data_IF_346878213863
#
_entry.id   IF_346878213863
#
_cell.length_a   1.000
_cell.length_b   1.000
_cell.length_c   1.000
_cell.angle_alpha   90.00
_cell.angle_beta   90.00
_cell.angle_gamma   90.00
#
_symmetry.space_group_name_H-M   'P 1'
#
loop_
_entity.id
_entity.type
_entity.pdbx_description
1 polymer ?
#
# COMPACT_ATOMS: atom_id res chain seq x y z
N UNK A 1 19.52 52.47 0.64
CA UNK A 1 19.80 51.19 1.30
C UNK A 1 20.32 50.45 0.39
N UNK A 2 21.63 50.19 0.41
CA UNK A 2 21.84 48.65 -0.59
C UNK A 2 21.33 47.76 -1.07
N UNK A 3 21.68 47.02 -2.12
CA UNK A 3 21.07 45.60 -2.53
C UNK A 3 22.18 44.97 -1.86
N UNK A 4 23.35 44.74 -1.15
CA UNK A 4 23.82 44.21 -0.30
C UNK A 4 23.78 43.99 0.99
N UNK A 5 23.18 44.93 1.26
CA UNK A 5 22.83 45.49 2.97
C UNK A 5 21.27 44.50 3.24
N UNK A 6 20.49 44.60 2.19
CA UNK A 6 19.20 43.79 2.18
C UNK A 6 19.66 42.32 2.00
N UNK A 7 20.33 41.94 1.53
CA UNK A 7 20.75 40.31 1.18
C UNK A 7 21.60 39.78 2.77
N UNK A 8 22.23 41.00 2.97
CA UNK A 8 22.64 40.57 4.28
C UNK A 8 22.31 40.76 5.46
N UNK A 9 21.22 41.54 5.78
CA UNK A 9 20.11 41.09 6.58
C UNK A 9 19.01 40.47 6.35
N UNK A 10 18.91 39.87 5.19
CA UNK A 10 18.29 38.51 5.22
C UNK A 10 18.65 37.48 5.66
N UNK A 11 19.87 37.23 5.05
CA UNK A 11 21.25 36.45 5.42
C UNK A 11 21.12 36.24 7.07
N UNK A 12 21.28 37.29 7.62
CA UNK A 12 21.49 37.14 8.87
C UNK A 12 20.41 36.92 9.67
N UNK A 13 19.36 37.45 9.65
CA UNK A 13 17.86 36.99 9.69
C UNK A 13 17.72 36.06 9.90
N UNK A 14 18.29 34.90 8.49
CA UNK A 14 18.43 33.92 8.48
C UNK A 14 19.06 32.52 9.57
N UNK A 15 20.03 33.27 9.55
CA UNK A 15 20.81 32.67 10.60
C UNK A 15 20.37 32.77 11.96
N UNK A 16 19.67 34.24 12.03
CA UNK A 16 19.25 33.87 13.68
C UNK A 16 18.34 32.70 14.03
N UNK A 17 18.65 32.72 15.47
CA UNK A 17 18.24 30.91 15.81
C UNK A 17 16.36 31.76 15.98
N UNK A 18 15.79 30.84 15.64
CA UNK A 18 14.21 31.36 15.69
C UNK A 18 14.02 29.96 17.46
N UNK A 19 14.26 31.20 18.35
CA UNK A 19 13.46 30.43 19.76
C UNK A 19 12.59 29.84 19.79
N UNK A 20 12.19 28.85 18.98
CA UNK A 20 11.06 28.03 19.19
C UNK A 20 10.30 27.50 21.01
N UNK A 21 9.55 28.24 21.54
CA UNK A 21 9.64 27.93 22.70
C UNK A 21 8.47 26.20 22.92
N UNK A 22 9.15 25.55 24.07
CA UNK A 22 8.79 24.76 24.63
C UNK A 22 7.03 24.60 24.38
N UNK A 23 6.84 25.82 24.67
CA UNK A 23 4.94 25.54 24.46
C UNK A 23 4.46 24.82 23.02
N UNK A 24 5.04 25.53 21.80
CA UNK A 24 5.22 25.42 20.80
C UNK A 24 5.51 24.17 20.42
N UNK A 25 6.54 23.46 20.76
CA UNK A 25 6.86 22.22 20.53
C UNK A 25 5.80 20.92 21.38
N UNK A 26 5.42 21.21 22.11
CA UNK A 26 4.78 20.44 23.10
C UNK A 26 3.39 20.21 21.81
N UNK A 27 2.62 21.51 21.70
CA UNK A 27 1.47 21.91 20.90
C UNK A 27 1.63 20.80 19.92
N UNK A 28 2.48 21.62 18.89
CA UNK A 28 2.69 20.78 17.88
C UNK A 28 3.17 19.30 17.27
N UNK A 29 3.46 18.56 18.91
CA UNK A 29 3.73 17.55 18.85
C UNK A 29 2.52 16.47 19.07
N UNK A 30 2.22 17.35 20.14
CA UNK A 30 0.45 16.84 20.22
C UNK A 30 -0.74 16.52 19.21
N UNK A 31 -0.70 18.34 18.64
CA UNK A 31 -1.54 17.70 17.54
C UNK A 31 -1.41 17.01 16.15
N UNK A 32 -0.33 16.75 16.30
CA UNK A 32 0.64 15.54 15.47
C UNK A 32 0.53 14.14 16.10
N UNK A 33 0.44 14.17 17.24
CA UNK A 33 -0.03 12.98 17.27
C UNK A 33 -1.58 12.07 17.39
N UNK A 34 -2.36 13.31 17.42
CA UNK A 34 -3.42 13.46 17.16
C UNK A 34 -4.61 12.66 15.70
N UNK A 35 -3.46 13.60 14.72
CA UNK A 35 -3.89 13.00 13.39
C UNK A 35 -3.25 11.88 13.34
N UNK A 36 -1.82 11.67 13.72
CA UNK A 36 -1.31 10.20 13.72
C UNK A 36 -2.03 9.30 14.17
N UNK A 37 -2.74 9.52 15.41
CA UNK A 37 -3.46 7.99 15.88
C UNK A 37 -5.09 8.00 14.78
N UNK A 38 -5.30 9.44 14.62
CA UNK A 38 -6.52 9.07 13.10
C UNK A 38 -5.68 8.25 11.69
N UNK A 39 -4.52 8.64 11.55
CA UNK A 39 -4.17 7.53 10.05
C UNK A 39 -4.08 6.33 11.01
N UNK A 40 -3.77 5.79 11.89
CA UNK A 40 -3.69 4.63 13.00
C UNK A 40 -5.26 3.79 12.41
N UNK A 41 -5.92 4.42 13.01
CA UNK A 41 -7.45 3.97 13.09
C UNK A 41 -8.08 3.77 11.51
N UNK A 42 -7.46 5.22 10.56
CA UNK A 42 -8.14 5.32 8.73
C UNK A 42 -7.07 3.91 8.34
N UNK A 43 -6.23 3.50 8.61
CA UNK A 43 -5.64 1.97 7.83
C UNK A 43 -5.87 0.89 8.38
N UNK A 44 -6.14 0.70 9.64
CA UNK A 44 -6.83 -0.56 10.48
C UNK A 44 -8.06 -0.76 10.11
N UNK A 45 -8.70 0.49 9.94
CA UNK A 45 -10.08 0.44 9.10
C UNK A 45 -10.22 -0.58 7.61
N UNK A 46 -9.34 0.43 6.43
CA UNK A 46 -9.40 0.08 5.47
C UNK A 46 -8.44 -1.01 5.40
N UNK A 47 -7.47 -1.66 6.00
CA UNK A 47 -6.73 -2.71 5.89
C UNK A 47 -7.68 -4.19 5.60
N UNK A 48 -7.84 -4.62 4.78
CA UNK A 48 -8.79 -6.22 4.97
C UNK A 48 -7.51 -6.66 5.86
N UNK A 49 -8.06 -7.53 6.91
CA UNK A 49 -8.05 -8.67 8.21
C UNK A 49 -6.39 -9.29 7.41
N UNK A 50 -6.69 -9.90 6.03
CA UNK A 50 -5.75 -10.70 5.53
C UNK A 50 -3.88 -10.41 5.26
N UNK A 51 -4.47 -8.47 5.10
CA UNK A 51 -3.47 -8.05 5.07
C UNK A 51 -2.57 -7.10 5.81
N UNK A 52 -3.44 -7.32 6.78
CA UNK A 52 -3.15 -6.09 8.02
C UNK A 52 -2.18 -6.63 8.72
N UNK A 53 -0.98 -5.68 8.62
CA UNK A 53 0.66 -5.66 9.52
C UNK A 53 0.14 -4.62 10.47
N UNK A 54 0.13 -5.48 11.90
CA UNK A 54 0.37 -4.74 12.87
C UNK A 54 1.69 -3.75 13.56
N UNK A 55 2.63 -4.02 13.16
CA UNK A 55 4.20 -3.19 13.47
C UNK A 55 4.24 -2.36 12.24
N UNK A 56 3.85 -2.67 10.84
CA UNK A 56 3.54 -1.42 9.85
C UNK A 56 2.47 -0.05 10.41
N UNK A 57 1.83 -0.62 11.04
CA UNK A 57 0.76 0.30 11.28
C UNK A 57 1.32 1.06 12.64
N UNK A 58 2.05 0.46 13.90
CA UNK A 58 2.59 1.42 14.53
C UNK A 58 3.38 1.71 13.98
N UNK A 59 4.36 1.69 12.68
CA UNK A 59 5.06 2.64 12.05
C UNK A 59 4.98 3.83 12.23
N UNK A 60 3.21 3.73 11.18
CA UNK A 60 2.42 4.76 10.60
C UNK A 60 1.97 5.80 11.68
N UNK A 61 1.87 5.34 12.93
CA UNK A 61 1.63 6.07 13.91
C UNK A 61 2.60 7.00 14.77
N UNK A 62 3.74 6.32 14.49
CA UNK A 62 4.79 7.08 15.32
C UNK A 62 5.78 8.61 14.02
N UNK A 63 5.71 8.13 12.74
CA UNK A 63 6.46 8.15 11.74
C UNK A 63 6.34 9.64 11.89
N UNK A 64 4.87 10.41 11.76
CA UNK A 64 4.67 11.78 11.86
C UNK A 64 5.18 12.61 13.17
N UNK A 65 5.47 12.29 13.72
CA UNK A 65 6.10 12.64 15.08
C UNK A 65 7.44 12.88 15.04
N UNK A 66 8.32 11.61 14.89
CA UNK A 66 9.69 11.61 13.91
C UNK A 66 10.02 12.87 13.35
N UNK A 67 9.15 12.62 12.09
CA UNK A 67 9.21 13.97 11.09
C UNK A 67 8.70 15.20 11.55
N UNK A 68 7.73 15.10 12.45
CA UNK A 68 7.69 16.53 12.99
C UNK A 68 8.47 17.47 13.45
N UNK A 69 9.31 16.72 14.40
CA UNK A 69 10.58 16.93 15.65
C UNK A 69 11.70 17.21 14.90
N UNK A 70 11.69 16.99 13.35
CA UNK A 70 12.69 16.28 12.76
C UNK A 70 12.78 18.34 11.79
N UNK A 71 11.79 18.38 11.36
CA UNK A 71 10.75 19.92 10.78
C UNK A 71 11.29 21.09 11.76
N UNK A 72 10.89 20.93 12.95
CA UNK A 72 11.10 21.83 14.15
C UNK A 72 12.56 21.81 14.30
N UNK A 73 13.27 21.13 14.47
CA UNK A 73 15.02 21.15 14.61
C UNK A 73 15.22 21.97 13.52
N UNK A 74 14.63 21.66 12.19
CA UNK A 74 15.76 22.33 11.00
C UNK A 74 14.87 23.64 11.09
N UNK A 75 14.18 24.53 11.60
CA UNK A 75 13.24 25.54 11.78
C UNK A 75 14.11 26.62 12.46
N UNK A 76 14.63 25.70 13.71
CA UNK A 76 15.88 25.99 14.65
C UNK A 76 17.06 26.96 14.16
N UNK A 77 17.37 26.77 12.97
CA UNK A 77 19.28 26.64 12.43
C UNK A 77 19.31 26.57 11.28
N UNK A 78 19.54 27.50 10.07
CA UNK A 78 19.87 26.38 8.84
C UNK A 78 20.84 26.06 8.59
N UNK A 79 21.89 26.19 9.97
CA UNK A 79 22.85 24.93 9.10
C UNK A 79 22.24 23.38 9.96
N UNK A 80 21.78 23.83 10.97
CA UNK A 80 21.17 22.16 11.43
C UNK A 80 20.19 21.72 10.10
N UNK A 81 19.67 22.69 9.22
CA UNK A 81 18.62 22.09 8.24
C UNK A 81 19.93 21.48 6.93
N UNK A 82 20.94 22.37 6.74
CA UNK A 82 21.67 21.82 6.10
C UNK A 82 22.39 20.61 6.64
N UNK A 83 22.79 20.62 7.74
CA UNK A 83 23.27 19.07 8.05
C UNK A 83 22.36 17.85 7.89
N UNK A 84 20.84 18.06 8.12
CA UNK A 84 20.40 17.41 7.76
C UNK A 84 19.80 16.50 7.03
N UNK A 85 19.94 17.87 6.09
CA UNK A 85 19.74 17.28 4.48
C UNK A 85 20.78 15.86 4.20
N UNK A 86 21.86 16.65 4.35
CA UNK A 86 23.60 15.89 3.93
C UNK A 86 23.10 14.49 4.69
N UNK A 87 22.64 14.35 6.08
CA UNK A 87 22.37 12.93 6.94
C UNK A 87 21.53 12.23 6.13
N UNK A 88 20.38 12.77 6.09
CA UNK A 88 19.19 11.69 5.34
C UNK A 88 19.76 11.76 4.16
N UNK A 89 20.72 12.06 3.04
CA UNK A 89 20.74 11.52 1.97
C UNK A 89 21.90 10.27 1.81
N UNK A 90 22.38 9.87 3.26
CA UNK A 90 22.95 9.10 3.22
C UNK A 90 22.28 7.54 3.80
N UNK A 91 21.18 7.61 4.23
CA UNK A 91 20.13 7.15 4.59
C UNK A 91 19.85 6.39 3.05
N UNK A 92 19.85 4.73 3.32
CA UNK A 92 19.76 4.38 2.29
C UNK A 92 18.53 3.11 2.81
N UNK A 93 17.01 3.07 2.24
CA UNK A 93 16.70 1.56 2.32
C UNK A 93 16.30 0.76 1.70
N UNK A 94 17.11 -0.90 1.97
CA UNK A 94 17.56 -1.47 2.00
C UNK A 94 16.39 -2.60 1.34
N UNK A 95 15.03 -2.45 2.43
CA UNK A 95 13.25 -3.06 2.74
C UNK A 95 12.49 -2.31 1.12
N UNK A 96 12.02 -2.87 0.52
CA UNK A 96 11.13 -2.92 -0.78
C UNK A 96 9.48 -2.63 0.80
N UNK A 97 8.77 -1.95 0.16
CA UNK A 97 7.73 -1.76 0.54
C UNK A 97 6.93 -2.44 -0.62
N UNK A 98 6.53 -3.46 -0.47
CA UNK A 98 5.87 -4.18 -0.81
C UNK A 98 4.46 -3.94 -1.35
N UNK A 99 3.45 -3.48 -0.70
CA UNK A 99 2.42 -3.16 -0.91
C UNK A 99 2.09 -1.95 -1.71
N UNK A 100 1.70 -1.41 -2.77
CA UNK A 100 1.38 0.25 -3.11
C UNK A 100 0.52 0.73 -2.24
N UNK A 101 -0.47 0.03 -1.33
CA UNK A 101 -1.27 1.03 -0.70
C UNK A 101 -0.69 1.42 0.70
N UNK A 102 0.67 0.66 1.01
CA UNK A 102 1.02 0.67 2.23
C UNK A 102 2.30 1.36 2.12
N UNK A 103 2.67 1.97 0.88
CA UNK A 103 3.71 2.79 0.55
C UNK A 103 2.54 4.27 0.46
N UNK A 104 1.65 4.20 0.14
CA UNK A 104 0.89 5.56 0.21
C UNK A 104 0.32 6.16 1.61
N UNK A 105 0.06 5.14 2.79
CA UNK A 105 0.29 5.11 3.91
C UNK A 105 1.19 5.84 4.29
N UNK A 106 2.67 5.49 4.30
CA UNK A 106 3.65 6.01 5.00
C UNK A 106 3.83 7.26 3.86
N UNK A 107 3.80 7.42 3.27
CA UNK A 107 4.05 8.74 2.43
C UNK A 107 3.21 9.76 3.10
N UNK A 108 1.80 9.85 3.37
CA UNK A 108 0.56 10.31 3.79
C UNK A 108 1.43 10.50 5.41
N UNK A 109 1.57 10.17 5.90
CA UNK A 109 2.26 9.87 7.56
C UNK A 109 3.38 10.87 8.23
N UNK A 110 4.47 10.43 6.53
CA UNK A 110 5.45 11.78 6.45
C UNK A 110 4.98 12.77 6.19
N UNK A 111 4.09 13.25 5.72
CA UNK A 111 3.90 14.38 5.07
C UNK A 111 3.08 15.17 5.87
N UNK A 112 2.03 14.50 6.63
CA UNK A 112 1.43 14.94 7.97
C UNK A 112 2.38 15.50 8.73
N UNK A 113 3.76 14.69 9.28
CA UNK A 113 5.06 15.33 9.94
C UNK A 113 5.00 16.67 9.79
N UNK A 114 5.73 16.35 7.83
CA UNK A 114 6.03 17.91 7.51
C UNK A 114 5.61 18.99 7.96
N UNK A 115 4.16 18.44 7.48
CA UNK A 115 3.16 20.13 7.58
C UNK A 115 3.04 20.29 8.95
N UNK A 116 2.59 19.41 9.35
CA UNK A 116 2.28 19.80 11.10
C UNK A 116 3.65 20.21 11.18
N UNK A 117 5.13 20.41 11.20
CA UNK A 117 6.26 20.59 12.02
C UNK A 117 6.22 21.91 11.71
N UNK A 118 5.85 22.29 10.08
CA UNK A 118 5.66 23.24 9.59
C UNK A 118 4.42 24.42 10.42
N UNK A 119 4.01 24.16 11.10
CA UNK A 119 2.93 24.70 12.02
C UNK A 119 1.81 25.13 11.11
N UNK A 120 1.45 24.06 9.77
CA UNK A 120 -0.24 24.45 8.75
C UNK A 120 -0.98 23.41 9.26
N UNK A 121 -1.08 23.54 10.27
CA UNK A 121 -1.81 22.11 10.89
C UNK A 121 -3.49 21.99 10.51
N UNK A 122 -3.67 23.30 9.94
CA UNK A 122 -5.03 23.59 8.79
C UNK A 122 -5.39 22.16 7.76
N UNK A 123 -4.21 22.42 7.00
CA UNK A 123 -3.90 22.06 6.25
C UNK A 123 -3.63 20.19 6.14
N UNK A 124 -2.81 19.78 7.18
CA UNK A 124 -2.39 19.12 7.82
C UNK A 124 -4.00 17.65 7.94
N UNK A 125 -4.41 18.96 8.49
CA UNK A 125 -6.38 18.07 8.65
C UNK A 125 -7.09 18.44 7.24
N UNK A 126 -6.94 19.16 6.58
CA UNK A 126 -7.98 19.28 5.28
C UNK A 126 -7.32 18.21 4.28
N UNK A 127 -5.82 17.74 4.33
CA UNK A 127 -5.10 17.14 3.47
C UNK A 127 -5.38 15.26 3.78
N UNK A 128 -6.00 15.17 5.05
CA UNK A 128 -5.77 14.32 6.03
C UNK A 128 -7.60 13.48 5.75
N UNK A 129 -8.68 14.67 5.66
CA UNK A 129 -9.88 14.31 5.45
C UNK A 129 -9.83 14.29 4.03
N UNK A 130 -9.35 14.61 2.54
CA UNK A 130 -9.05 14.19 1.51
C UNK A 130 -8.73 13.00 1.22
N UNK A 131 -7.42 12.76 1.84
CA UNK A 131 -6.88 11.42 1.41
C UNK A 131 -7.81 10.43 1.87
N UNK A 132 -8.53 10.47 2.99
CA UNK A 132 -9.54 9.34 3.38
C UNK A 132 -10.85 9.35 3.10
N UNK A 133 -11.34 10.35 2.45
CA UNK A 133 -12.45 10.35 1.50
C UNK A 133 -12.08 10.02 0.26
N UNK A 134 -11.02 10.37 -0.37
CA UNK A 134 -10.80 9.28 -1.42
C UNK A 134 -10.76 7.96 -1.69
N UNK A 135 -9.92 7.61 -0.51
CA UNK A 135 -9.78 6.08 0.05
C UNK A 135 -10.99 5.44 0.19
N UNK A 136 -12.14 5.81 0.75
CA UNK A 136 -13.17 5.38 0.88
C UNK A 136 -13.65 5.33 -0.40
N UNK A 137 -13.99 6.26 -1.13
CA UNK A 137 -14.86 6.41 -2.59
C UNK A 137 -14.25 5.68 -3.46
N UNK A 138 -12.64 5.42 -3.68
CA UNK A 138 -12.40 4.43 -4.32
C UNK A 138 -12.37 2.70 -3.97
N UNK A 139 -12.69 2.32 -2.90
CA UNK A 139 -12.91 1.24 -2.19
C UNK A 139 -14.80 1.34 -2.62
N UNK A 140 -15.32 2.08 -2.54
CA UNK A 140 -16.96 1.76 -3.25
C UNK A 140 -16.48 1.87 -4.91
N UNK A 141 -15.84 1.52 -5.30
CA UNK A 141 -15.84 1.02 -6.81
C UNK A 141 -15.42 -0.29 -6.43
N UNK A 142 -16.43 -0.91 -7.10
CA UNK A 142 -16.52 -2.34 -7.24
C UNK A 142 -15.13 -3.08 -8.48
N UNK A 143 -14.06 -3.72 -7.88
CA UNK A 143 -12.79 -3.93 -8.32
C UNK A 143 -13.74 -5.44 -9.04
N UNK A 144 -13.01 -5.65 -9.79
CA UNK A 144 -13.62 -7.19 -10.31
C UNK A 144 -12.69 -8.28 -9.69
N UNK A 145 -13.64 -8.91 -9.28
CA UNK A 145 -12.81 -10.22 -8.16
C UNK A 145 -11.92 -10.56 -9.01
N UNK A 146 -10.95 -11.14 -8.20
CA UNK A 146 -9.79 -11.91 -8.78
C UNK A 146 -10.14 -12.99 -9.46
N UNK A 147 -9.16 -13.42 -10.60
CA UNK A 147 -9.38 -14.43 -10.92
C UNK A 147 -8.79 -15.40 -9.73
N UNK A 148 -10.15 -16.72 -10.32
CA UNK A 148 -9.21 -18.04 -9.49
C UNK A 148 -7.94 -18.86 -10.91
N UNK A 149 -7.37 -19.88 -10.49
CA UNK A 149 -6.92 -20.80 -11.41
C UNK A 149 -6.78 -21.94 -10.85
N UNK A 150 -7.93 -22.34 -11.92
CA UNK A 150 -8.10 -23.79 -11.95
C UNK A 150 -7.16 -24.98 -12.72
N UNK A 151 -6.29 -25.45 -11.30
CA UNK A 151 -5.49 -26.85 -11.90
C UNK A 151 -6.14 -28.25 -11.87
N UNK A 152 -6.51 -28.67 -13.00
CA UNK A 152 -6.97 -29.99 -13.38
C UNK A 152 -5.66 -30.66 -14.11
N UNK A 153 -5.49 -32.01 -13.37
CA UNK A 153 -4.86 -33.30 -13.15
C UNK A 153 -5.56 -34.22 -14.23
N UNK A 154 -5.16 -34.85 -15.32
CA UNK A 154 -5.98 -35.89 -15.58
C UNK A 154 -5.42 -36.93 -16.47
N UNK A 155 -5.67 -37.85 -16.39
CA UNK A 155 -4.83 -39.23 -17.17
C UNK A 155 -5.80 -39.47 -18.82
N UNK A 156 -6.60 -38.82 -18.94
CA UNK A 156 -7.23 -38.25 -20.16
C UNK A 156 -6.63 -37.28 -21.03
N UNK A 157 -5.64 -37.20 -21.84
CA UNK A 157 -4.76 -36.47 -22.68
C UNK A 157 -6.00 -35.31 -23.66
N UNK A 158 -7.16 -36.28 -24.04
CA UNK A 158 -8.34 -35.12 -24.65
C UNK A 158 -9.30 -34.81 -24.19
N UNK A 159 -9.66 -34.45 -22.69
CA UNK A 159 -10.62 -34.15 -22.08
C UNK A 159 -10.80 -32.63 -22.41
N UNK A 160 -10.32 -32.11 -23.00
CA UNK A 160 -10.55 -30.25 -23.36
C UNK A 160 -11.79 -29.81 -23.61
N UNK A 161 -12.34 -30.78 -25.10
CA UNK A 161 -13.85 -30.44 -25.20
C UNK A 161 -15.03 -30.59 -23.92
N UNK A 162 -14.87 -31.44 -23.12
CA UNK A 162 -15.85 -31.90 -21.99
C UNK A 162 -15.72 -30.73 -20.92
N UNK A 163 -14.49 -30.17 -20.69
CA UNK A 163 -13.86 -29.40 -19.54
C UNK A 163 -14.40 -27.74 -20.25
N UNK A 164 -14.31 -27.76 -21.61
CA UNK A 164 -14.19 -26.17 -22.24
C UNK A 164 -16.13 -26.25 -22.14
N UNK A 165 -16.48 -27.25 -22.24
CA UNK A 165 -18.28 -27.30 -21.63
C UNK A 165 -18.55 -26.34 -20.41
N UNK A 166 -17.94 -27.63 -19.15
CA UNK A 166 -18.58 -27.03 -18.07
C UNK A 166 -17.64 -26.09 -17.86
N UNK A 167 -17.10 -25.17 -18.37
CA UNK A 167 -15.96 -23.53 -18.07
C UNK A 167 -17.14 -23.15 -18.88
N UNK A 168 -17.74 -23.20 -19.45
CA UNK A 168 -18.72 -22.50 -20.42
C UNK A 168 -20.01 -22.05 -19.63
N UNK A 169 -20.27 -22.97 -18.68
CA UNK A 169 -21.94 -23.23 -18.05
C UNK A 169 -21.42 -22.29 -16.44
N UNK A 170 -19.82 -22.72 -15.44
CA UNK A 170 -19.55 -22.36 -14.54
C UNK A 170 -18.52 -21.18 -15.12
N UNK A 171 -17.74 -20.79 -15.75
CA UNK A 171 -17.04 -19.60 -15.70
C UNK A 171 -17.23 -18.77 -16.72
N UNK A 172 -16.51 -17.78 -16.01
CA UNK A 172 -16.58 -16.69 -17.11
C UNK A 172 -15.16 -16.17 -17.39
N UNK A 173 -14.88 -16.01 -18.89
CA UNK A 173 -13.20 -15.43 -19.18
C UNK A 173 -12.35 -16.41 -18.63
N UNK A 174 -12.52 -17.80 -18.89
CA UNK A 174 -11.12 -18.92 -18.94
C UNK A 174 -10.89 -18.68 -20.01
N UNK A 175 -9.18 -18.79 -19.29
CA UNK A 175 -8.04 -18.61 -20.37
C UNK A 175 -6.96 -19.79 -20.15
N UNK A 176 -6.84 -20.42 -20.58
CA UNK A 176 -5.64 -21.70 -20.37
C UNK A 176 -4.36 -20.96 -20.40
N UNK A 177 -3.56 -20.84 -19.05
CA UNK A 177 -2.52 -20.39 -18.64
C UNK A 177 -1.16 -21.09 -19.05
N UNK A 178 -1.41 -22.36 -18.80
CA UNK A 178 -0.85 -23.48 -18.87
C UNK A 178 -1.15 -25.17 -19.09
N UNK A 179 -0.82 -25.99 -20.14
CA UNK A 179 -1.05 -26.74 -20.27
C UNK A 179 0.59 -27.76 -20.45
N UNK A 180 0.34 -28.80 -20.20
CA UNK A 180 1.42 -29.58 -20.12
C UNK A 180 1.10 -31.23 -20.24
N UNK A 181 1.67 -31.93 -21.46
CA UNK A 181 1.22 -33.74 -21.41
C UNK A 181 2.52 -33.76 -21.39
N UNK A 182 2.56 -34.86 -20.32
CA UNK A 182 3.20 -35.99 -20.40
C UNK A 182 2.46 -37.69 -21.07
N UNK A 183 3.87 -39.04 -20.61
CA UNK A 183 3.27 -39.78 -21.53
C UNK A 183 1.72 -40.16 -21.31
N UNK A 184 1.12 -40.17 -19.63
CA UNK A 184 0.08 -40.88 -18.80
C UNK A 184 -0.48 -39.83 -18.25
N UNK A 185 -0.39 -38.56 -18.68
CA UNK A 185 -1.03 -36.96 -18.17
C UNK A 185 -0.77 -35.83 -18.57
N UNK A 186 -1.52 -35.22 -18.61
CA UNK A 186 -2.66 -33.82 -18.63
C UNK A 186 -2.71 -32.95 -17.52
N UNK A 187 -1.11 -31.96 -16.99
CA UNK A 187 -1.79 -30.67 -15.96
C UNK A 187 -2.26 -29.27 -17.26
N UNK A 188 -3.24 -28.76 -16.49
CA UNK A 188 -3.91 -27.88 -17.54
C UNK A 188 -4.03 -26.84 -16.11
N UNK A 189 -3.91 -25.86 -16.36
CA UNK A 189 -4.10 -24.56 -15.35
C UNK A 189 -4.73 -23.45 -16.40
N UNK A 190 -5.90 -23.51 -15.86
CA UNK A 190 -6.47 -22.28 -16.44
C UNK A 190 -7.41 -21.11 -15.30
N UNK A 191 -7.07 -19.72 -16.15
CA UNK A 191 -7.24 -18.44 -15.15
C UNK A 191 -8.58 -18.22 -15.58
N UNK A 192 -9.86 -18.58 -14.69
CA UNK A 192 -10.85 -18.10 -14.86
C UNK A 192 -11.77 -17.54 -14.23
N UNK A 193 -13.13 -16.78 -14.04
CA UNK A 193 -13.95 -16.05 -12.80
C UNK A 193 -15.31 -17.18 -12.78
N UNK A 194 -15.40 -17.33 -11.28
CA UNK A 194 -16.95 -17.90 -11.25
C UNK A 194 -17.12 -17.71 -10.09
N UNK A 195 -18.41 -17.35 -9.81
CA UNK A 195 -19.42 -16.76 -8.17
C UNK A 195 -19.43 -18.81 -7.88
N UNK A 196 -19.26 -19.23 -8.14
CA UNK A 196 -19.57 -20.66 -7.78
C UNK A 196 -19.15 -22.10 -7.94
N UNK A 197 -17.27 -21.55 -7.21
CA UNK A 197 -16.21 -22.56 -7.53
C UNK A 197 -16.23 -23.82 -7.14
N UNK A 198 -17.38 -24.09 -5.91
CA UNK A 198 -17.37 -25.51 -5.37
C UNK A 198 -18.57 -26.88 -6.59
N UNK A 199 -19.08 -25.73 -7.05
CA UNK A 199 -20.17 -26.54 -8.13
C UNK A 199 -18.83 -27.03 -9.50
N UNK A 200 -18.32 -26.03 -9.81
CA UNK A 200 -17.46 -25.56 -11.11
C UNK A 200 -16.32 -27.13 -10.45
N UNK A 201 -16.04 -27.29 -9.23
CA UNK A 201 -14.66 -28.36 -8.98
C UNK A 201 -15.15 -29.38 -9.06
N UNK A 202 -16.74 -29.70 -8.29
CA UNK A 202 -17.36 -30.79 -8.19
C UNK A 202 -17.54 -31.70 -9.78
N UNK A 203 -18.04 -30.39 -10.60
CA UNK A 203 -18.50 -31.43 -12.02
C UNK A 203 -17.08 -31.47 -12.83
N UNK A 204 -16.09 -30.66 -12.45
CA UNK A 204 -14.56 -31.11 -12.71
C UNK A 204 -14.38 -32.17 -12.44
N UNK A 205 -14.56 -32.49 -10.93
CA UNK A 205 -13.80 -33.96 -10.41
C UNK A 205 -14.48 -35.15 -11.20
N UNK A 206 -15.88 -35.21 -11.71
CA UNK A 206 -16.70 -35.81 -11.69
C UNK A 206 -16.60 -36.36 -13.70
N UNK A 207 -15.46 -35.60 -14.24
CA UNK A 207 -15.32 -36.00 -15.56
C UNK A 207 -14.60 -37.04 -15.75
N UNK A 208 -14.33 -38.50 -16.65
CA UNK A 208 -13.65 -39.46 -16.46
C UNK A 208 -12.32 -39.27 -16.77
N UNK A 209 -11.08 -39.95 -16.19
CA UNK A 209 -10.04 -39.83 -16.62
C UNK A 209 -9.58 -38.36 -14.88
N UNK A 210 -10.25 -37.44 -14.54
CA UNK A 210 -9.45 -36.69 -13.72
C UNK A 210 -9.07 -36.96 -12.19
N UNK A 211 -7.97 -37.03 -11.85
CA UNK A 211 -7.32 -37.43 -11.49
C UNK A 211 -7.46 -36.54 -10.11
N UNK A 212 -7.35 -35.67 -10.36
CA UNK A 212 -7.65 -34.20 -8.95
C UNK A 212 -7.75 -32.68 -9.38
N UNK A 213 -8.57 -32.13 -8.84
CA UNK A 213 -9.03 -30.68 -9.35
C UNK A 213 -8.60 -29.84 -8.06
N UNK A 214 -8.18 -28.58 -8.42
CA UNK A 214 -7.69 -27.80 -7.76
C UNK A 214 -8.21 -26.29 -7.73
N UNK A 215 -8.99 -25.31 -7.02
CA UNK A 215 -9.46 -24.29 -7.34
C UNK A 215 -8.33 -23.33 -6.56
N UNK A 216 -7.61 -22.51 -6.76
CA UNK A 216 -6.64 -21.49 -6.35
C UNK A 216 -7.43 -20.21 -6.36
N UNK A 217 -7.26 -19.18 -5.27
CA UNK A 217 -7.50 -17.90 -5.91
C UNK A 217 -6.35 -17.25 -6.21
N UNK A 218 -6.24 -16.55 -7.15
CA UNK A 218 -4.69 -16.19 -7.59
C UNK A 218 -4.88 -14.56 -7.29
N UNK A 219 -4.26 -14.42 -6.36
CA UNK A 219 -4.32 -12.86 -5.94
C UNK A 219 -3.31 -11.85 -6.41
N UNK A 220 -3.13 -12.24 -7.79
CA UNK A 220 -2.25 -11.39 -8.83
C UNK A 220 -1.16 -11.23 -8.41
N UNK A 221 -0.12 -11.67 -7.84
CA UNK A 221 0.67 -11.51 -7.52
C UNK A 221 1.66 -13.29 -8.01
N UNK A 222 2.57 -12.74 -9.26
CA UNK A 222 3.15 -13.58 -9.44
C UNK A 222 4.61 -13.02 -8.95
N UNK A 223 5.00 -13.55 -7.58
CA UNK A 223 6.46 -13.85 -7.19
C UNK A 223 7.52 -14.86 -8.04
N UNK A 224 8.12 -13.99 -8.41
CA UNK A 224 9.37 -14.98 -9.39
C UNK A 224 10.52 -14.60 -8.48
#
# INVERSE_FOLDING_TARGET
MSFSDVIKKSVLEGFAQSDIGTVTIVVTLGVTGLIALYIYAIYRLASRSAFYNRDFNKTLALMPIVTAGIVLAMQSSIVISLGMVGALSIVRFRNAVKDSMDLLYLFWSIGVGIICGARLFEIAVVVSLAVTALIFLLDLVPSAKPPYLLVVNSTDTEIDPALNELLGRYAKGARVKSRSVSADRLDLIVELRTNDGSRLVSACAALPGVESVNLLAHDGEVRY
#
